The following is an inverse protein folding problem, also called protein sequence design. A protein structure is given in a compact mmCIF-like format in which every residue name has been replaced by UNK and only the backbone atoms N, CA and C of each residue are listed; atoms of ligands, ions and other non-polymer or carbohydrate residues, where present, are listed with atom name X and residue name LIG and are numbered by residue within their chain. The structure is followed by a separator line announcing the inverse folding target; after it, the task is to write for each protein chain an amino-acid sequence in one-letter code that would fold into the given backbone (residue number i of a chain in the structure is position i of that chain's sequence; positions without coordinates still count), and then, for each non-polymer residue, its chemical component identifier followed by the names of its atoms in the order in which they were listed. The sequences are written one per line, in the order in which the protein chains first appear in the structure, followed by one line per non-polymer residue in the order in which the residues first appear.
data_IF_471837176554
#
_entry.id   IF_471837176554
#
_cell.length_a   1.000
_cell.length_b   1.000
_cell.length_c   1.000
_cell.angle_alpha   90.00
_cell.angle_beta   90.00
_cell.angle_gamma   90.00
#
_symmetry.space_group_name_H-M   'P 1'
#
loop_
_entity.id
_entity.type
_entity.pdbx_description
1 polymer ?
#
# COMPACT_ATOMS: atom_id res chain seq x y z
N UNK A 1 -22.18 45.78 16.18
CA UNK A 1 -22.46 44.56 16.24
C UNK A 1 -22.36 44.35 14.89
N UNK A 2 -21.59 43.32 14.60
CA UNK A 2 -20.48 42.61 14.44
C UNK A 2 -19.20 42.29 13.69
N UNK A 3 -17.96 42.49 14.61
CA UNK A 3 -16.96 42.28 13.90
C UNK A 3 -16.95 41.06 12.92
N UNK A 4 -15.99 40.85 11.75
CA UNK A 4 -15.98 39.85 10.85
C UNK A 4 -13.90 39.40 10.62
N UNK A 5 -13.41 39.42 11.55
CA UNK A 5 -12.25 39.60 10.98
C UNK A 5 -11.49 38.35 10.46
N UNK A 6 -11.65 37.92 9.02
CA UNK A 6 -11.03 37.00 8.13
C UNK A 6 -9.63 36.80 8.48
N UNK A 7 -9.38 35.12 8.93
CA UNK A 7 -8.18 35.40 9.26
C UNK A 7 -7.04 34.67 7.77
N UNK A 8 -6.28 34.61 7.47
CA UNK A 8 -5.63 34.63 5.94
C UNK A 8 -4.76 33.48 7.36
N UNK A 9 -4.76 32.14 7.26
CA UNK A 9 -3.52 30.87 7.42
C UNK A 9 -2.60 31.27 6.16
N UNK A 10 -1.79 31.77 6.45
CA UNK A 10 -0.13 31.93 5.77
C UNK A 10 0.65 30.57 5.80
N UNK A 11 0.72 29.46 4.97
CA UNK A 11 0.87 28.52 4.94
C UNK A 11 2.99 28.87 4.34
N UNK A 12 3.45 28.88 5.05
CA UNK A 12 5.35 28.58 5.78
C UNK A 12 5.75 27.65 4.62
N UNK A 13 6.05 28.09 3.18
CA UNK A 13 6.67 26.85 2.77
C UNK A 13 8.53 27.15 3.45
N UNK A 14 8.89 26.31 4.02
CA UNK A 14 10.51 26.50 4.51
C UNK A 14 11.47 25.80 3.34
N UNK A 15 11.86 26.90 2.55
CA UNK A 15 12.75 25.74 1.37
C UNK A 15 14.12 25.75 2.45
N UNK A 16 14.15 25.10 2.79
CA UNK A 16 15.75 24.29 3.21
C UNK A 16 16.87 24.62 2.14
N UNK A 17 18.04 25.69 2.41
CA UNK A 17 19.34 25.76 1.34
C UNK A 17 19.95 24.43 1.15
N UNK A 18 20.57 24.47 0.12
CA UNK A 18 21.69 23.60 -0.99
C UNK A 18 22.76 23.27 -0.28
N UNK A 19 22.68 22.32 1.09
CA UNK A 19 23.88 21.68 1.98
C UNK A 19 24.30 21.00 0.61
N UNK A 20 25.90 21.52 0.52
CA UNK A 20 26.74 20.26 -0.36
C UNK A 20 27.07 19.26 0.30
N UNK A 21 26.57 17.76 -0.08
CA UNK A 21 26.43 16.59 0.65
C UNK A 21 27.80 16.25 0.50
N UNK A 22 28.39 16.45 1.36
CA UNK A 22 30.06 15.31 1.56
C UNK A 22 29.37 13.94 1.73
N UNK A 23 30.35 12.93 1.21
CA UNK A 23 30.09 11.04 1.02
C UNK A 23 30.88 11.18 2.55
N UNK A 24 29.93 11.58 3.46
CA UNK A 24 30.49 10.46 4.26
C UNK A 24 29.34 9.37 4.83
N UNK A 25 29.37 7.98 4.76
CA UNK A 25 29.24 6.77 5.10
C UNK A 25 28.66 7.00 6.42
N UNK A 26 27.73 7.50 6.94
CA UNK A 26 26.97 6.71 7.80
C UNK A 26 26.96 5.36 7.76
N UNK A 27 27.65 4.53 8.56
CA UNK A 27 27.86 3.22 9.01
C UNK A 27 25.75 2.68 9.03
N UNK A 28 25.28 2.97 8.20
CA UNK A 28 23.88 2.62 8.10
C UNK A 28 23.59 0.97 8.21
N UNK A 29 22.48 0.59 9.13
CA UNK A 29 21.89 -0.12 8.62
C UNK A 29 21.41 -0.41 7.04
N UNK A 30 22.29 -2.18 7.02
CA UNK A 30 21.47 -2.71 5.70
C UNK A 30 20.31 -3.44 5.55
N UNK A 31 19.67 -3.44 4.22
CA UNK A 31 18.56 -4.01 4.40
C UNK A 31 19.04 -6.02 3.70
N UNK A 32 18.87 -6.65 4.49
CA UNK A 32 19.12 -7.92 3.82
C UNK A 32 18.24 -8.25 3.18
N UNK A 33 18.00 -8.77 1.61
CA UNK A 33 17.53 -9.53 0.90
C UNK A 33 17.27 -10.51 0.57
N UNK A 34 15.92 -11.39 0.79
CA UNK A 34 16.26 -13.06 0.28
C UNK A 34 15.01 -13.31 -0.56
N UNK A 35 15.13 -13.52 -2.21
CA UNK A 35 14.10 -13.92 -3.36
C UNK A 35 13.58 -15.32 -3.03
N UNK A 36 12.74 -15.55 -3.80
CA UNK A 36 12.06 -16.98 -4.00
C UNK A 36 11.74 -16.65 -5.27
N UNK A 37 11.69 -17.60 -6.28
CA UNK A 37 11.50 -17.77 -7.71
C UNK A 37 10.14 -18.12 -7.72
N UNK A 38 9.15 -18.04 -7.92
CA UNK A 38 8.10 -18.45 -8.46
C UNK A 38 8.08 -19.40 -9.36
N UNK A 39 7.56 -20.91 -9.00
CA UNK A 39 7.46 -22.25 -9.75
C UNK A 39 6.38 -21.82 -11.39
N UNK A 40 5.41 -21.06 -11.07
CA UNK A 40 4.73 -20.45 -12.19
C UNK A 40 5.20 -19.54 -13.24
N UNK A 41 5.74 -19.27 -14.44
CA UNK A 41 6.13 -18.10 -15.13
C UNK A 41 4.97 -16.97 -15.87
N UNK A 42 5.09 -15.99 -16.17
CA UNK A 42 5.23 -15.06 -16.50
C UNK A 42 3.64 -14.56 -15.63
N UNK A 43 3.39 -14.94 -14.20
CA UNK A 43 2.27 -14.95 -13.40
C UNK A 43 2.32 -13.62 -12.77
N UNK A 44 3.32 -13.20 -12.25
CA UNK A 44 2.96 -11.62 -11.53
C UNK A 44 2.72 -11.39 -10.39
N UNK A 45 3.36 -12.44 -9.49
CA UNK A 45 2.73 -12.58 -8.46
C UNK A 45 3.44 -11.49 -7.56
N UNK A 46 2.15 -10.91 -6.50
CA UNK A 46 2.13 -9.43 -6.06
C UNK A 46 1.13 -9.44 -4.91
N UNK A 47 1.36 -8.21 -4.52
CA UNK A 47 0.84 -8.37 -3.09
C UNK A 47 0.73 -8.87 -1.63
N UNK A 48 1.92 -9.57 -0.98
CA UNK A 48 1.73 -10.54 -0.08
C UNK A 48 1.23 -10.15 0.88
N UNK A 49 0.86 -11.46 2.09
CA UNK A 49 0.62 -10.51 3.36
C UNK A 49 0.91 -12.20 3.57
N UNK A 50 1.82 -12.24 5.36
CA UNK A 50 2.15 -13.55 6.27
C UNK A 50 0.48 -13.69 7.05
N UNK A 51 -0.21 -15.04 6.98
CA UNK A 51 -0.99 -15.36 7.98
C UNK A 51 -0.03 -16.01 9.33
N UNK A 52 -1.00 -16.70 10.08
CA UNK A 52 -0.51 -16.80 11.37
C UNK A 52 -0.04 -17.84 11.44
N UNK A 53 0.27 -18.75 10.39
CA UNK A 53 0.90 -19.88 10.41
C UNK A 53 2.41 -19.75 9.51
N UNK A 54 2.78 -18.72 9.34
CA UNK A 54 4.14 -18.08 8.88
C UNK A 54 4.29 -18.43 7.36
N UNK A 55 3.05 -18.67 6.14
CA UNK A 55 3.16 -18.43 5.22
C UNK A 55 2.88 -17.63 4.41
N UNK A 56 3.57 -17.17 3.22
CA UNK A 56 3.54 -15.69 2.16
C UNK A 56 2.69 -16.41 1.63
N UNK A 57 1.26 -15.34 1.49
CA UNK A 57 0.40 -15.90 0.53
C UNK A 57 0.37 -14.56 -0.31
N UNK A 58 -0.10 -14.56 -1.59
CA UNK A 58 0.12 -13.28 -2.85
C UNK A 58 -0.73 -14.05 -4.12
N UNK A 59 -1.05 -13.22 -5.04
CA UNK A 59 -2.12 -13.28 -6.08
C UNK A 59 -1.17 -13.55 -7.50
N UNK A 60 -1.31 -14.24 -8.32
CA UNK A 60 -1.02 -14.26 -9.68
C UNK A 60 -1.68 -13.70 -10.19
N UNK A 61 -1.48 -12.13 -10.30
CA UNK A 61 -2.35 -11.52 -11.11
C UNK A 61 -2.87 -11.65 -12.91
N UNK A 62 -1.84 -12.22 -13.67
CA UNK A 62 -1.70 -12.59 -14.69
C UNK A 62 -2.27 -14.77 -15.24
N UNK A 63 -2.15 -15.23 -13.42
CA UNK A 63 -2.54 -16.53 -13.75
C UNK A 63 -3.53 -16.74 -13.55
N UNK A 64 -4.24 -15.81 -12.77
CA UNK A 64 -5.60 -15.88 -12.29
C UNK A 64 -5.52 -16.70 -10.91
N UNK A 65 -4.51 -16.73 -10.24
CA UNK A 65 -4.48 -17.44 -9.07
C UNK A 65 -4.36 -16.97 -7.79
N UNK A 66 -4.59 -17.78 -6.25
CA UNK A 66 -3.59 -17.30 -5.15
C UNK A 66 -3.05 -18.44 -4.97
N UNK A 67 -1.57 -18.12 -4.19
CA UNK A 67 -0.71 -19.25 -3.74
C UNK A 67 -0.08 -18.56 -2.41
N UNK A 68 0.35 -19.66 -1.85
CA UNK A 68 1.38 -19.44 -0.88
C UNK A 68 2.73 -20.10 -0.43
N UNK A 69 3.43 -19.27 -0.15
CA UNK A 69 5.26 -20.04 -0.27
C UNK A 69 5.08 -20.35 1.72
N UNK A 70 6.11 -21.35 1.36
CA UNK A 70 6.60 -21.55 2.86
C UNK A 70 7.74 -21.55 3.02
N UNK A 71 8.30 -20.22 3.65
CA UNK A 71 9.37 -19.48 3.65
C UNK A 71 10.60 -20.73 4.11
N UNK A 72 10.55 -21.50 5.25
CA UNK A 72 11.09 -22.43 5.89
C UNK A 72 11.67 -23.95 4.83
N UNK A 73 10.77 -23.92 3.64
CA UNK A 73 11.09 -25.29 3.00
C UNK A 73 11.30 -24.53 1.79
N UNK A 74 10.62 -23.33 1.00
CA UNK A 74 10.63 -22.89 0.01
C UNK A 74 9.72 -23.45 -1.10
N UNK A 75 8.60 -24.60 -0.50
CA UNK A 75 7.35 -25.05 -1.02
C UNK A 75 6.18 -23.81 -1.53
N UNK A 76 5.61 -24.37 -2.81
CA UNK A 76 4.79 -23.35 -3.29
C UNK A 76 3.40 -24.08 -3.27
N UNK A 77 1.90 -23.74 -2.38
CA UNK A 77 1.05 -24.18 -3.69
C UNK A 77 -0.15 -23.16 -3.62
N UNK A 78 -0.89 -23.66 -4.32
CA UNK A 78 -2.02 -22.77 -5.22
C UNK A 78 -3.06 -23.18 -5.80
N UNK A 79 -3.93 -22.45 -5.76
CA UNK A 79 -5.53 -22.40 -5.62
C UNK A 79 -6.15 -21.90 -7.22
N UNK A 80 -6.44 -22.13 -7.62
CA UNK A 80 -7.15 -21.64 -9.23
C UNK A 80 -8.10 -20.66 -8.57
N UNK A 81 -8.70 -19.67 -9.20
CA UNK A 81 -9.26 -18.74 -9.61
C UNK A 81 -10.12 -19.25 -11.05
N UNK A 82 -11.18 -18.39 -11.32
CA UNK A 82 -11.98 -18.21 -12.54
C UNK A 82 -11.32 -17.73 -13.80
N UNK A 83 -10.81 -18.16 -14.32
CA UNK A 83 -10.35 -17.10 -15.69
C UNK A 83 -10.84 -15.81 -16.22
N UNK A 84 -10.24 -14.73 -16.64
CA UNK A 84 -10.39 -13.32 -15.90
C UNK A 84 -10.59 -12.58 -14.71
N UNK A 85 -10.51 -13.24 -13.68
CA UNK A 85 -10.42 -12.75 -12.34
C UNK A 85 -9.51 -11.78 -11.61
N UNK A 86 -8.21 -11.82 -12.58
CA UNK A 86 -7.02 -10.94 -12.51
C UNK A 86 -6.90 -10.54 -10.91
N UNK A 87 -6.87 -11.42 -9.64
CA UNK A 87 -6.44 -10.85 -9.01
C UNK A 87 -5.56 -9.81 -8.48
N UNK A 88 -5.42 -9.18 -7.53
CA UNK A 88 -4.91 -7.83 -7.18
C UNK A 88 -4.21 -7.43 -6.13
N UNK A 89 -5.09 -7.67 -5.30
CA UNK A 89 -4.30 -7.62 -3.69
C UNK A 89 -5.40 -8.78 -2.53
N UNK A 90 -4.34 -9.60 -1.97
CA UNK A 90 -4.84 -10.42 -0.79
C UNK A 90 -4.52 -9.92 0.39
N UNK A 91 -5.48 -10.17 1.48
CA UNK A 91 -5.54 -10.32 3.39
C UNK A 91 -5.73 -11.56 3.87
N UNK A 92 -5.32 -11.60 5.10
CA UNK A 92 -5.43 -12.64 5.32
C UNK A 92 -6.25 -13.03 6.64
N UNK A 93 -7.71 -12.73 7.29
CA UNK A 93 -8.09 -12.97 8.85
C UNK A 93 -7.57 -13.77 9.56
N UNK A 94 -8.21 -13.56 10.89
CA UNK A 94 -7.46 -14.20 12.42
C UNK A 94 -7.87 -15.84 11.98
N UNK A 95 -8.98 -16.46 11.23
CA UNK A 95 -9.44 -17.88 11.03
C UNK A 95 -9.01 -18.27 10.11
N UNK A 96 -7.58 -17.51 8.62
CA UNK A 96 -6.64 -18.04 7.95
C UNK A 96 -7.49 -18.03 6.39
N UNK A 97 -8.88 -17.46 6.69
CA UNK A 97 -8.90 -17.31 5.36
C UNK A 97 -8.64 -16.20 4.69
N UNK A 98 -8.38 -16.37 3.49
CA UNK A 98 -7.90 -15.38 2.29
C UNK A 98 -8.60 -14.63 1.49
N UNK A 99 -8.71 -13.65 1.96
CA UNK A 99 -9.52 -12.66 1.24
C UNK A 99 -9.07 -11.70 -0.01
N UNK A 100 -9.40 -11.85 -1.55
CA UNK A 100 -8.99 -11.26 -2.50
C UNK A 100 -9.63 -10.40 -2.81
N UNK A 101 -9.12 -9.49 -3.61
CA UNK A 101 -10.03 -8.33 -5.16
C UNK A 101 -9.41 -8.87 -6.12
N UNK A 102 -11.04 -9.73 -6.76
CA UNK A 102 -10.96 -10.03 -7.89
C UNK A 102 -11.70 -8.87 -8.93
N UNK A 103 -10.17 -8.33 -9.07
CA UNK A 103 -10.58 -6.98 -10.02
C UNK A 103 -10.87 -6.81 -10.66
N UNK A 104 -10.65 -7.78 -12.32
CA UNK A 104 -11.11 -7.63 -13.36
C UNK A 104 -12.43 -7.90 -13.28
N UNK A 105 -12.86 -9.17 -12.63
CA UNK A 105 -14.55 -9.72 -12.53
C UNK A 105 -14.92 -8.77 -11.52
N UNK A 106 -14.83 -7.93 -10.96
CA UNK A 106 -15.25 -6.55 -9.94
C UNK A 106 -16.29 -7.96 -8.72
N UNK A 107 -15.19 -8.72 -8.17
CA UNK A 107 -15.86 -8.70 -6.53
C UNK A 107 -14.79 -8.92 -5.61
N UNK A 108 -14.92 -8.94 -4.48
CA UNK A 108 -14.44 -9.30 -3.28
C UNK A 108 -14.55 -11.04 -3.50
N UNK A 109 -14.02 -11.64 -2.89
CA UNK A 109 -13.38 -13.14 -2.68
C UNK A 109 -13.19 -13.70 -1.29
N UNK A 110 -13.29 -14.62 -1.03
CA UNK A 110 -12.83 -15.60 0.10
C UNK A 110 -12.29 -16.88 -0.14
N UNK A 111 -11.55 -17.35 -0.14
CA UNK A 111 -10.94 -18.76 -0.29
C UNK A 111 -10.81 -19.42 1.68
N UNK A 112 -11.08 -20.10 1.72
CA UNK A 112 -10.66 -21.38 2.30
C UNK A 112 -9.80 -22.48 2.11
N UNK A 113 -8.39 -22.30 2.75
CA UNK A 113 -7.21 -22.97 2.19
C UNK A 113 -7.52 -24.54 2.37
N UNK A 114 -8.37 -24.59 3.67
CA UNK A 114 -8.42 -25.70 3.74
C UNK A 114 -9.31 -27.29 2.57
N UNK A 115 -10.42 -26.48 2.39
CA UNK A 115 -11.42 -26.86 1.12
C UNK A 115 -11.15 -26.74 -0.06
N UNK A 116 -10.54 -25.31 -0.24
CA UNK A 116 -10.01 -24.79 -1.42
C UNK A 116 -11.39 -23.77 -1.81
N UNK A 117 -12.63 -24.13 -1.08
CA UNK A 117 -13.71 -23.10 -1.90
C UNK A 117 -13.81 -21.84 -1.29
N UNK A 118 -14.21 -21.13 -2.58
CA UNK A 118 -14.25 -19.88 -2.86
C UNK A 118 -15.80 -19.12 -2.56
N UNK A 119 -15.46 -18.50 -2.06
CA UNK A 119 -17.30 -17.37 -1.76
C UNK A 119 -16.72 -16.54 -2.21
N UNK A 120 -17.71 -15.49 -3.04
CA UNK A 120 -17.82 -14.24 -3.93
C UNK A 120 -18.88 -13.26 -3.50
N UNK A 121 -18.23 -12.07 -2.93
CA UNK A 121 -19.02 -10.80 -2.87
C UNK A 121 -19.06 -9.43 -3.87
N UNK A 122 -20.04 -9.61 -4.84
CA UNK A 122 -20.41 -8.88 -5.90
C UNK A 122 -20.19 -7.35 -5.52
N UNK A 123 -19.72 -6.82 -6.41
CA UNK A 123 -19.73 -5.44 -6.74
C UNK A 123 -21.39 -5.13 -6.94
N UNK A 124 -22.02 -4.12 -6.44
CA UNK A 124 -23.32 -3.94 -5.90
C UNK A 124 -23.69 -3.56 -7.43
N UNK A 125 -23.07 -2.56 -8.29
CA UNK A 125 -22.80 -1.54 -9.24
C UNK A 125 -21.94 -2.35 -10.43
N UNK A 126 -22.43 -2.20 -11.59
CA UNK A 126 -21.28 -2.17 -12.77
C UNK A 126 -20.43 -1.26 -12.63
N UNK A 127 -20.52 0.11 -12.18
CA UNK A 127 -19.99 1.28 -12.08
C UNK A 127 -18.32 0.73 -11.23
N UNK A 128 -18.57 0.10 -10.15
CA UNK A 128 -17.74 -0.32 -9.75
C UNK A 128 -16.31 -0.68 -10.02
N UNK A 129 -16.29 -0.59 -10.80
CA UNK A 129 -14.93 -1.22 -12.29
C UNK A 129 -13.90 -1.43 -11.30
N UNK A 130 -12.78 -2.44 -10.75
CA UNK A 130 -11.56 -2.38 -10.49
C UNK A 130 -11.58 -2.36 -9.06
N UNK A 131 -12.25 -3.05 -8.34
CA UNK A 131 -12.26 -3.27 -7.12
C UNK A 131 -10.68 -3.74 -6.27
N UNK A 132 -9.29 -2.65 -5.84
CA UNK A 132 -8.02 -3.11 -5.74
C UNK A 132 -7.42 -3.51 -4.90
N UNK A 133 -7.19 -2.72 -3.69
CA UNK A 133 -6.23 -2.60 -2.94
C UNK A 133 -7.38 -2.84 -1.21
N UNK A 134 -7.19 -4.03 -0.49
CA UNK A 134 -7.96 -4.16 0.54
C UNK A 134 -7.43 -4.08 1.67
N UNK A 135 -7.69 -3.41 3.21
CA UNK A 135 -7.40 -3.33 4.47
C UNK A 135 -8.34 -4.01 4.90
N UNK A 136 -7.85 -5.14 6.45
CA UNK A 136 -8.53 -5.16 7.76
C UNK A 136 -9.41 -3.80 8.43
N UNK A 137 -10.49 -3.14 9.15
CA UNK A 137 -10.46 -2.14 10.44
C UNK A 137 -10.37 -3.38 11.19
N UNK A 138 -10.07 -2.82 12.41
CA UNK A 138 -10.36 -3.17 13.71
C UNK A 138 -11.88 -3.87 14.26
N UNK A 139 -12.37 -4.21 13.09
CA UNK A 139 -13.60 -4.85 13.87
C UNK A 139 -13.47 -6.38 12.56
N UNK A 140 -13.09 -6.37 11.60
CA UNK A 140 -12.72 -7.59 10.90
C UNK A 140 -13.45 -7.53 9.71
N UNK A 141 -14.03 -6.43 9.63
CA UNK A 141 -14.50 -6.08 8.31
C UNK A 141 -13.28 -5.26 7.30
N UNK A 142 -14.01 -5.07 5.85
CA UNK A 142 -12.92 -4.76 4.61
C UNK A 142 -13.34 -3.70 4.52
N UNK A 143 -12.52 -2.89 4.35
CA UNK A 143 -12.17 -1.27 3.90
C UNK A 143 -11.45 -1.88 1.95
N UNK A 144 -11.99 -1.42 0.72
CA UNK A 144 -11.32 -1.30 -0.49
C UNK A 144 -11.26 -0.06 -1.09
N UNK A 145 -10.10 -0.10 -2.01
CA UNK A 145 -10.22 1.13 -3.02
C UNK A 145 -11.14 0.28 -3.95
N UNK A 146 -12.02 1.22 -5.19
CA UNK A 146 -12.31 0.78 -6.15
C UNK A 146 -11.41 2.05 -7.38
N UNK A 147 -10.40 1.35 -8.09
CA UNK A 147 -9.50 2.66 -8.92
C UNK A 147 -10.73 2.86 -10.15
N UNK A 148 -10.95 1.58 -10.79
CA UNK A 148 -11.65 2.40 -11.90
C UNK A 148 -12.60 2.48 -11.88
N UNK A 149 -13.67 2.28 -11.13
CA UNK A 149 -15.17 3.33 -10.62
C UNK A 149 -15.11 4.35 -9.71
N UNK A 150 -13.79 4.92 -9.42
CA UNK A 150 -13.89 5.96 -8.55
C UNK A 150 -14.49 5.94 -7.62
N UNK A 151 -14.61 4.54 -6.35
CA UNK A 151 -15.33 4.61 -5.15
C UNK A 151 -14.34 3.86 -4.13
N UNK A 152 -14.61 4.17 -2.95
CA UNK A 152 -13.95 3.91 -1.56
C UNK A 152 -15.08 2.55 -1.16
N UNK A 153 -14.79 1.43 -0.89
CA UNK A 153 -15.73 0.34 -0.36
C UNK A 153 -15.63 -0.70 0.93
N UNK A 154 -16.65 -0.94 1.43
CA UNK A 154 -16.98 -1.39 2.91
C UNK A 154 -17.59 -2.68 2.94
N UNK A 155 -16.57 -4.11 3.16
CA UNK A 155 -17.97 -4.72 2.96
C UNK A 155 -17.20 -5.82 4.34
N UNK A 156 -19.20 -6.04 5.07
CA UNK A 156 -19.05 -6.26 6.51
C UNK A 156 -19.04 -7.91 5.96
N UNK A 157 -18.08 -8.04 6.83
CA UNK A 157 -17.46 -9.95 5.95
C UNK A 157 -18.33 -10.78 7.03
N UNK A 158 -19.12 -10.72 8.39
CA UNK A 158 -19.93 -11.29 8.55
C UNK A 158 -21.38 -11.71 7.61
N UNK A 159 -21.63 -10.40 7.29
CA UNK A 159 -23.19 -10.05 6.63
C UNK A 159 -23.01 -10.68 4.77
N UNK A 160 -22.10 -9.74 4.68
CA UNK A 160 -21.33 -10.24 3.23
C UNK A 160 -21.82 -8.72 2.54
N UNK A 161 -22.63 -7.46 3.48
CA UNK A 161 -22.79 -7.01 2.70
C UNK A 161 -21.72 -5.77 2.25
N UNK A 162 -22.17 -5.29 0.76
CA UNK A 162 -21.04 -4.44 0.04
C UNK A 162 -21.78 -2.87 -0.28
N UNK A 163 -21.10 -1.95 0.59
CA UNK A 163 -21.04 -0.27 0.67
C UNK A 163 -20.43 -0.04 -0.04
N UNK A 164 -20.56 1.40 -0.86
CA UNK A 164 -19.66 1.92 -1.46
C UNK A 164 -19.84 3.88 -1.52
N UNK A 165 -18.96 4.43 -1.18
CA UNK A 165 -18.97 5.41 -1.31
C UNK A 165 -18.15 6.26 -2.40
N UNK A 166 -19.10 7.24 -2.99
CA UNK A 166 -18.33 7.82 -4.14
C UNK A 166 -17.78 8.55 -3.86
N UNK A 167 -16.39 8.80 -4.71
CA UNK A 167 -15.15 9.51 -4.46
C UNK A 167 -15.78 10.50 -6.10
N UNK A 168 -16.23 11.92 -6.06
CA UNK A 168 -16.49 12.73 -6.84
C UNK A 168 -15.34 13.18 -7.56
N UNK A 169 -15.78 13.49 -8.57
CA UNK A 169 -14.73 14.61 -9.24
C UNK A 169 -14.10 13.21 -10.58
N UNK A 170 -13.14 13.99 -11.60
CA UNK A 170 -12.64 13.49 -12.58
C UNK A 170 -11.92 13.06 -12.49
N UNK A 171 -11.54 11.55 -12.41
CA UNK A 171 -10.07 10.77 -12.95
C UNK A 171 -9.49 10.63 -10.93
N UNK A 172 -10.17 10.43 -10.08
CA UNK A 172 -9.81 10.10 -8.73
C UNK A 172 -9.11 9.34 -8.11
N UNK A 173 -9.32 8.08 -8.84
CA UNK A 173 -8.81 6.78 -8.76
C UNK A 173 -7.87 6.50 -7.43
N UNK A 174 -9.39 6.09 -6.58
CA UNK A 174 -8.54 5.54 -4.98
C UNK A 174 -7.68 4.58 -5.58
N UNK A 175 -6.51 4.42 -4.67
CA UNK A 175 -5.93 3.56 -4.47
C UNK A 175 -5.36 2.73 -3.35
N UNK A 176 -4.03 3.33 -2.64
CA UNK A 176 -3.48 2.91 -1.69
C UNK A 176 -4.85 2.84 -0.33
N UNK A 177 -4.59 2.39 0.30
CA UNK A 177 -5.87 2.60 1.43
C UNK A 177 -4.96 2.07 2.74
N UNK A 178 -5.38 2.61 4.12
CA UNK A 178 -5.05 1.78 5.54
C UNK A 178 -6.27 2.33 5.94
N UNK A 179 -6.11 1.84 6.99
CA UNK A 179 -7.20 2.22 8.53
C UNK A 179 -6.70 2.81 9.74
N UNK A 180 -6.98 3.81 9.79
CA UNK A 180 -6.70 4.31 11.54
C UNK A 180 -7.49 3.74 12.74
N UNK A 181 -6.68 4.19 14.25
CA UNK A 181 -7.20 3.47 15.23
C UNK A 181 -8.56 3.89 15.41
N UNK A 182 -8.82 4.94 14.75
CA UNK A 182 -10.27 5.15 14.56
C UNK A 182 -11.87 4.36 13.86
N UNK A 183 -11.22 3.36 13.13
CA UNK A 183 -11.49 2.64 11.94
C UNK A 183 -11.64 3.74 10.53
N UNK A 184 -11.25 4.96 10.60
CA UNK A 184 -11.44 5.53 9.70
C UNK A 184 -10.67 5.27 8.21
N UNK A 185 -11.25 4.65 6.89
CA UNK A 185 -10.12 4.59 6.04
C UNK A 185 -9.74 5.95 5.22
N UNK A 186 -8.29 5.54 5.30
CA UNK A 186 -7.42 6.67 4.96
C UNK A 186 -7.01 5.90 3.07
N UNK A 187 -6.57 6.85 2.41
CA UNK A 187 -6.67 7.07 1.22
C UNK A 187 -6.02 7.59 0.02
N UNK A 188 -5.33 7.39 -0.71
CA UNK A 188 -4.57 8.29 -1.96
C UNK A 188 -5.77 8.14 -3.04
N UNK A 189 -5.78 9.17 -3.72
CA UNK A 189 -6.48 9.50 -5.20
C UNK A 189 -5.20 9.86 -6.13
N UNK A 190 -4.75 8.66 -6.78
CA UNK A 190 -3.56 8.51 -7.78
C UNK A 190 -3.78 9.42 -9.08
N UNK A 191 -5.08 9.71 -9.00
CA UNK A 191 -4.73 10.09 -10.54
C UNK A 191 -5.09 11.95 -10.43
N UNK A 192 -5.50 12.07 -9.23
CA UNK A 192 -5.11 13.90 -8.42
C UNK A 192 -3.58 14.14 -7.29
N UNK A 193 -3.38 15.05 -6.38
CA UNK A 193 -3.03 15.49 -5.53
C UNK A 193 -3.70 15.23 -3.86
N UNK A 194 -4.33 14.26 -4.23
CA UNK A 194 -5.64 14.32 -2.56
C UNK A 194 -4.92 13.20 -2.45
N UNK A 195 -5.41 13.47 -0.44
CA UNK A 195 -5.73 12.23 0.28
C UNK A 195 -7.11 12.09 0.48
N UNK A 196 -7.52 11.27 1.14
CA UNK A 196 -8.85 11.29 1.59
C UNK A 196 -9.63 10.51 2.67
N UNK A 197 -10.39 10.65 3.67
CA UNK A 197 -11.03 9.62 4.56
C UNK A 197 -12.16 9.77 4.69
N UNK A 198 -12.65 8.34 5.46
CA UNK A 198 -13.90 8.43 4.88
C UNK A 198 -14.55 7.73 6.46
N UNK A 199 -15.71 8.70 7.29
CA UNK A 199 -16.03 8.13 8.59
C UNK A 199 -16.96 6.82 8.71
N UNK A 200 -16.57 5.85 9.46
CA UNK A 200 -16.99 4.55 9.34
C UNK A 200 -18.16 4.15 10.21
N UNK A 201 -19.27 5.40 10.39
CA UNK A 201 -19.92 5.18 10.95
C UNK A 201 -21.37 6.05 9.61
N UNK A 202 -20.94 7.30 9.51
CA UNK A 202 -22.09 7.88 8.40
C UNK A 202 -21.44 8.00 7.08
N UNK A 203 -20.27 7.17 6.44
CA UNK A 203 -19.59 7.16 5.34
C UNK A 203 -19.39 8.68 4.69
N UNK A 204 -19.28 9.47 5.45
CA UNK A 204 -19.14 10.86 4.52
C UNK A 204 -17.55 10.74 4.54
N UNK A 205 -17.30 11.33 2.94
CA UNK A 205 -15.95 11.28 2.73
C UNK A 205 -15.43 12.98 2.90
N UNK A 206 -14.04 13.01 3.21
CA UNK A 206 -13.47 14.27 3.82
C UNK A 206 -12.02 14.14 2.71
N UNK A 207 -11.75 15.44 1.65
CA UNK A 207 -10.75 15.12 0.70
C UNK A 207 -9.63 16.39 1.28
N UNK A 208 -8.61 15.82 1.27
CA UNK A 208 -7.09 16.82 1.31
C UNK A 208 -6.50 16.89 0.23
N UNK A 209 -5.99 18.56 -0.15
CA UNK A 209 -5.37 18.67 -1.47
C UNK A 209 -4.36 18.87 -0.85
N UNK A 210 -2.82 18.25 -0.96
CA UNK A 210 -1.77 18.22 -1.29
C UNK A 210 -1.19 19.73 -1.94
N UNK A 211 -0.27 20.29 -1.17
CA UNK A 211 0.08 21.98 -1.88
C UNK A 211 1.08 21.39 -3.29
N UNK A 212 1.60 20.39 -3.41
CA UNK A 212 1.79 20.38 -5.09
C UNK A 212 1.02 19.64 -5.48
N UNK A 213 0.42 20.33 -6.68
CA UNK A 213 -0.30 20.00 -7.82
C UNK A 213 0.14 19.15 -8.41
N UNK A 214 1.27 18.61 -8.62
CA UNK A 214 1.56 17.73 -9.57
C UNK A 214 2.11 16.22 -8.82
N UNK A 215 1.61 16.45 -7.59
CA UNK A 215 1.84 15.00 -6.08
C UNK A 215 1.12 14.06 -7.05
N UNK A 216 1.28 12.94 -7.24
CA UNK A 216 0.41 11.32 -7.40
C UNK A 216 0.74 10.61 -6.53
N UNK A 217 0.05 10.78 -4.68
CA UNK A 217 0.15 9.52 -4.22
C UNK A 217 -0.18 8.54 -4.40
N UNK A 218 0.76 7.28 -3.98
CA UNK A 218 0.57 6.08 -4.63
C UNK A 218 -0.37 5.33 -3.97
N UNK A 219 0.81 4.96 -2.47
CA UNK A 219 0.44 4.35 -1.69
C UNK A 219 0.99 5.30 -0.20
N UNK A 220 0.32 4.42 0.72
CA UNK A 220 -0.04 5.40 2.23
C UNK A 220 0.66 4.30 3.12
N UNK A 221 1.52 4.77 4.51
CA UNK A 221 1.51 3.76 5.42
C UNK A 221 0.71 4.94 6.65
N UNK A 222 0.52 4.28 7.59
CA UNK A 222 0.79 4.78 9.07
C UNK A 222 1.22 4.98 10.36
N UNK A 223 2.04 5.41 10.55
CA UNK A 223 3.06 5.59 11.94
C UNK A 223 1.97 5.51 13.44
N UNK A 224 2.52 5.21 14.46
CA UNK A 224 1.64 5.00 15.45
C UNK A 224 0.97 6.58 16.22
N UNK A 225 1.76 7.26 15.69
CA UNK A 225 1.36 8.80 16.12
C UNK A 225 0.67 9.46 15.01
N UNK A 226 -0.70 8.87 14.37
CA UNK A 226 -1.50 9.09 13.40
C UNK A 226 -1.04 9.81 12.22
N UNK A 227 0.40 9.84 12.13
CA UNK A 227 0.82 10.45 10.59
C UNK A 227 0.41 9.86 9.56
N UNK A 228 -0.01 10.75 8.65
CA UNK A 228 -0.01 9.58 7.08
C UNK A 228 1.29 9.79 6.43
N UNK A 229 1.94 8.84 5.61
CA UNK A 229 3.08 8.99 5.15
C UNK A 229 2.80 8.36 3.76
N UNK A 230 3.26 9.23 2.48
CA UNK A 230 2.85 8.80 0.89
C UNK A 230 4.07 8.86 0.13
N UNK A 231 3.62 7.76 -0.74
CA UNK A 231 4.97 8.16 -2.00
C UNK A 231 4.36 8.92 -3.03
N UNK A 232 5.27 9.58 -3.49
CA UNK A 232 4.25 10.28 -4.60
C UNK A 232 5.13 10.05 -5.96
N UNK A 233 4.70 9.25 -6.91
CA UNK A 233 4.74 8.07 -7.97
C UNK A 233 5.45 9.24 -9.23
N UNK A 234 5.06 10.85 -9.31
CA UNK A 234 5.35 11.58 -10.39
C UNK A 234 5.90 12.37 -9.98
N UNK A 235 6.69 12.79 -8.55
CA UNK A 235 7.44 14.08 -8.55
C UNK A 235 8.89 13.16 -7.61
N UNK A 236 8.48 11.77 -7.32
CA UNK A 236 9.72 11.09 -6.40
C UNK A 236 10.04 11.65 -5.21
N UNK A 237 9.02 12.03 -4.15
CA UNK A 237 8.96 12.97 -3.18
C UNK A 237 8.39 11.13 -2.21
N UNK A 238 9.04 11.50 -0.65
CA UNK A 238 8.37 10.50 0.30
C UNK A 238 7.52 12.01 0.95
N UNK A 239 6.51 11.85 1.50
CA UNK A 239 5.47 12.91 1.96
C UNK A 239 4.70 12.43 3.27
N UNK A 240 4.94 13.52 4.48
CA UNK A 240 4.09 13.37 6.05
C UNK A 240 3.33 14.34 5.68
N UNK A 241 1.60 13.87 6.12
CA UNK A 241 0.39 14.31 6.35
C UNK A 241 0.19 14.18 7.57
N UNK A 242 0.20 15.61 8.55
CA UNK A 242 -0.61 15.21 9.82
C UNK A 242 -2.27 15.57 9.64
N UNK A 243 -3.50 14.53 9.73
CA UNK A 243 -4.54 14.45 9.72
C UNK A 243 -5.03 16.03 11.03
N UNK A 244 -4.48 16.33 11.91
CA UNK A 244 -4.84 16.94 12.60
C UNK A 244 -4.65 18.86 12.40
N UNK A 245 -4.05 18.85 11.84
CA UNK A 245 -3.70 20.26 11.83
C UNK A 245 -3.42 19.92 10.22
N UNK A 246 -3.74 19.65 9.25
CA UNK A 246 -3.34 19.92 7.74
C UNK A 246 -1.84 19.96 7.15
N UNK A 247 -0.95 19.88 7.88
CA UNK A 247 0.47 19.90 7.37
C UNK A 247 1.40 19.14 6.72
N UNK A 248 1.75 19.43 5.92
CA UNK A 248 2.46 18.31 5.05
C UNK A 248 3.79 19.24 5.15
N UNK A 249 4.67 17.80 5.26
CA UNK A 249 6.48 17.41 4.83
C UNK A 249 6.90 16.86 4.02
N UNK A 250 7.82 17.44 2.98
CA UNK A 250 7.88 16.28 2.02
C UNK A 250 9.60 16.29 1.93
N UNK A 251 10.01 15.41 1.61
CA UNK A 251 11.53 15.01 1.08
C UNK A 251 11.78 14.32 -0.18
N UNK A 252 12.85 14.67 -0.78
CA UNK A 252 13.25 14.00 -2.16
C UNK A 252 13.71 12.58 -1.91
N UNK A 253 13.16 11.67 -2.64
CA UNK A 253 13.82 10.13 -2.07
C UNK A 253 15.13 10.06 -3.20
N UNK A 254 16.40 9.31 -3.11
CA UNK A 254 17.51 9.48 -2.96
C UNK A 254 17.85 9.13 -4.37
N UNK A 255 16.68 8.06 -5.22
CA UNK A 255 16.41 8.28 -6.89
C UNK A 255 15.72 9.35 -7.54
N UNK A 256 15.65 10.38 -7.06
CA UNK A 256 15.13 11.65 -7.53
C UNK A 256 14.00 11.71 -8.33
N UNK A 257 13.07 12.50 -9.37
CA UNK A 257 12.06 12.23 -9.83
C UNK A 257 11.81 11.24 -10.71
N UNK A 258 12.49 10.51 -11.16
CA UNK A 258 12.18 9.41 -12.18
C UNK A 258 12.11 7.74 -11.22
N UNK A 259 12.38 8.19 -9.79
CA UNK A 259 12.59 7.50 -8.81
C UNK A 259 10.79 6.04 -8.64
N UNK A 260 10.01 7.00 -9.16
CA UNK A 260 8.67 6.29 -9.10
C UNK A 260 8.01 5.54 -8.08
N UNK A 261 8.77 5.67 -7.11
CA UNK A 261 8.64 5.08 -5.25
C UNK A 261 6.77 4.34 -5.58
N UNK A 262 6.74 3.25 -5.02
CA UNK A 262 5.56 2.29 -5.29
C UNK A 262 5.10 1.83 -3.80
N UNK A 263 5.69 0.43 -3.91
CA UNK A 263 5.12 0.15 -2.43
C UNK A 263 5.90 0.43 -1.39
N UNK A 264 5.11 0.46 -0.50
CA UNK A 264 5.33 0.91 1.33
C UNK A 264 4.63 0.39 1.92
N UNK A 265 5.51 0.51 3.27
CA UNK A 265 5.57 -0.79 4.64
C UNK A 265 5.88 0.54 5.78
N UNK A 266 5.16 0.51 6.87
CA UNK A 266 5.70 0.92 8.09
C UNK A 266 5.91 -0.70 9.29
N UNK A 267 7.26 -0.26 9.86
CA UNK A 267 7.83 -1.91 11.09
C UNK A 267 7.18 -1.19 12.28
N UNK A 268 7.42 -1.56 13.21
CA UNK A 268 6.75 -1.09 14.52
C UNK A 268 7.80 -0.44 15.33
N UNK A 269 8.88 0.49 14.56
CA UNK A 269 9.56 1.61 14.99
C UNK A 269 8.93 2.87 14.33
N UNK A 270 8.02 2.65 13.56
CA UNK A 270 7.49 3.86 12.76
C UNK A 270 8.69 3.51 11.63
N UNK A 271 9.50 2.93 11.55
CA UNK A 271 10.30 3.60 10.32
C UNK A 271 9.68 3.14 9.11
N UNK A 272 9.73 3.90 7.62
CA UNK A 272 9.12 3.51 6.74
C UNK A 272 10.05 2.99 5.59
N UNK A 273 9.43 2.17 4.96
CA UNK A 273 10.04 1.28 3.87
C UNK A 273 9.21 1.56 2.41
N UNK A 274 9.98 1.89 1.63
CA UNK A 274 9.66 2.24 -0.14
C UNK A 274 9.93 1.75 -0.90
N UNK A 275 9.94 1.51 -2.43
CA UNK A 275 10.64 0.91 -3.22
C UNK A 275 10.37 1.94 -4.74
N UNK A 276 11.84 2.38 -5.27
CA UNK A 276 12.00 2.85 -5.94
C UNK A 276 11.71 2.17 -7.74
N UNK A 277 10.92 1.69 -7.74
CA UNK A 277 10.41 1.01 -9.16
C UNK A 277 10.69 2.16 -10.48
N UNK A 278 11.10 3.32 -10.69
CA UNK A 278 11.44 3.71 -11.78
C UNK A 278 13.06 3.60 -11.76
N UNK A 279 14.02 3.17 -10.82
CA UNK A 279 15.41 3.02 -10.68
C UNK A 279 15.55 1.24 -11.05
N UNK A 280 16.47 1.18 -11.45
CA UNK A 280 17.06 -0.11 -12.60
C UNK A 280 18.40 -0.67 -11.85
N UNK A 281 18.68 -1.54 -10.99
CA UNK A 281 17.88 -2.20 -10.68
C UNK A 281 16.83 -1.54 -9.63
N UNK A 282 15.64 -1.89 -9.33
CA UNK A 282 14.52 -1.36 -8.58
C UNK A 282 15.40 -1.30 -7.25
N UNK A 283 15.22 -0.13 -6.65
CA UNK A 283 15.92 0.26 -4.91
C UNK A 283 14.62 0.28 -4.02
N UNK A 284 15.28 -1.00 -2.99
CA UNK A 284 14.45 -0.67 -1.31
C UNK A 284 15.23 0.51 -0.77
N UNK A 285 14.37 0.96 -0.06
CA UNK A 285 14.75 2.54 0.43
C UNK A 285 14.21 2.51 1.99
N UNK A 286 14.95 2.67 2.78
CA UNK A 286 14.21 3.06 4.30
C UNK A 286 14.22 4.35 4.71
N UNK A 287 13.82 4.72 5.66
CA UNK A 287 13.69 6.46 6.21
C UNK A 287 12.88 6.27 7.34
N UNK A 288 14.17 6.67 8.46
CA UNK A 288 13.65 6.84 9.81
C UNK A 288 13.04 7.85 9.77
N UNK A 289 11.45 8.20 10.48
CA UNK A 289 11.18 10.14 10.34
C UNK A 289 11.61 10.34 12.05
N UNK A 290 12.00 9.60 13.16
CA UNK A 290 12.62 10.21 13.96
C UNK A 290 14.30 11.27 13.77
N UNK A 291 15.10 10.68 12.70
CA UNK A 291 16.36 11.54 12.11
C UNK A 291 15.89 12.44 11.14
N UNK A 292 14.97 11.94 10.39
CA UNK A 292 14.03 12.42 9.00
C UNK A 292 15.44 12.07 8.40
N UNK A 293 15.99 10.84 7.96
CA UNK A 293 17.07 10.50 7.51
C UNK A 293 17.19 9.12 6.46
N UNK A 294 17.44 9.45 4.97
CA UNK A 294 17.08 7.79 4.80
C UNK A 294 18.60 6.73 5.01
N UNK A 295 18.37 5.71 5.61
CA UNK A 295 19.11 5.19 6.06
C UNK A 295 19.62 3.75 5.00
N UNK A 296 18.97 3.35 4.43
CA UNK A 296 19.11 2.47 3.32
C UNK A 296 18.40 2.17 1.79
N UNK A 297 19.55 1.71 0.74
CA UNK A 297 19.41 2.37 -0.68
C UNK A 297 19.78 0.57 -0.89
N UNK A 298 18.74 -0.22 -0.60
CA UNK A 298 19.20 -1.49 -1.38
C UNK A 298 19.28 -1.90 -2.46
N UNK A 299 19.57 -2.52 -3.30
CA UNK A 299 18.95 -3.05 -4.79
C UNK A 299 18.71 -4.42 -4.82
N UNK A 300 17.36 -4.81 -4.92
CA UNK A 300 16.73 -6.13 -5.56
C UNK A 300 17.19 -6.58 -6.55
N UNK A 301 18.29 -7.72 -6.13
CA UNK A 301 18.84 -8.44 -7.12
C UNK A 301 18.31 -8.81 -8.34
N UNK A 302 16.79 -9.09 -8.08
CA UNK A 302 15.87 -10.02 -9.61
C UNK A 302 15.57 -8.50 -10.08
N UNK A 303 16.20 -7.43 -10.14
CA UNK A 303 15.49 -6.36 -10.66
C UNK A 303 14.25 -5.66 -10.39
N UNK A 304 13.59 -6.62 -9.46
CA UNK A 304 12.44 -6.10 -8.61
C UNK A 304 11.17 -5.74 -9.75
N UNK A 305 11.32 -5.14 -11.17
CA UNK A 305 10.70 -4.93 -12.26
C UNK A 305 9.44 -3.68 -11.97
N UNK A 306 8.61 -4.39 -10.77
CA UNK A 306 7.38 -3.36 -10.06
C UNK A 306 7.39 -4.37 -8.92
N UNK A 307 7.48 -3.40 -7.78
CA UNK A 307 7.26 -3.84 -6.26
C UNK A 307 5.97 -3.04 -6.11
N UNK A 308 4.79 -3.05 -5.75
CA UNK A 308 3.74 -2.20 -5.40
C UNK A 308 3.09 -2.29 -4.79
N UNK A 309 3.45 -3.14 -3.61
CA UNK A 309 2.58 -3.65 -2.05
C UNK A 309 3.71 -4.14 -1.19
N UNK A 310 4.11 -3.69 0.01
CA UNK A 310 4.52 -4.62 1.08
C UNK A 310 4.18 -4.78 2.18
N UNK A 311 4.33 -5.97 2.91
CA UNK A 311 3.96 -6.07 4.01
C UNK A 311 4.82 -6.48 5.11
N UNK A 312 4.48 -5.57 6.20
CA UNK A 312 5.71 -5.84 7.47
C UNK A 312 5.03 -6.42 8.36
N UNK A 313 5.30 -7.87 8.80
CA UNK A 313 4.91 -8.65 9.61
C UNK A 313 5.81 -8.33 10.86
N UNK A 314 4.69 -8.14 11.74
CA UNK A 314 4.75 -7.63 13.08
C UNK A 314 5.53 -9.12 14.16
N UNK A 315 5.51 -10.07 13.77
CA UNK A 315 6.00 -11.09 14.53
C UNK A 315 7.38 -11.36 14.42
N UNK A 316 8.14 -11.18 13.31
CA UNK A 316 9.32 -11.23 12.65
C UNK A 316 10.10 -10.27 12.47
N UNK A 317 9.38 -8.84 12.30
CA UNK A 317 9.87 -8.08 11.84
C UNK A 317 10.36 -7.54 10.89
N UNK A 318 10.22 -8.58 9.51
CA UNK A 318 10.45 -8.87 8.29
C UNK A 318 9.29 -7.96 7.38
N UNK A 319 9.95 -7.98 6.18
CA UNK A 319 9.07 -6.78 4.93
C UNK A 319 8.61 -8.19 3.95
N UNK A 320 7.31 -7.93 3.49
CA UNK A 320 7.42 -9.08 2.39
C UNK A 320 6.76 -8.38 1.03
N UNK A 321 7.33 -8.86 -0.19
CA UNK A 321 6.97 -8.31 -1.55
C UNK A 321 6.86 -8.88 -2.64
N UNK A 322 6.24 -8.82 -3.62
CA UNK A 322 6.30 -9.26 -4.89
C UNK A 322 6.93 -8.36 -6.14
N UNK A 323 7.13 -9.56 -6.73
CA UNK A 323 8.10 -8.73 -7.41
C UNK A 323 7.46 -9.11 -9.12
N UNK A 324 7.47 -7.65 -10.44
CA UNK A 324 7.08 -8.33 -11.87
C UNK A 324 7.96 -9.18 -12.59
N UNK A 325 8.94 -9.88 -12.00
CA UNK A 325 10.20 -10.36 -12.21
C UNK A 325 9.96 -11.71 -11.92
N UNK A 326 8.53 -12.26 -11.22
CA UNK A 326 8.87 -13.59 -10.60
C UNK A 326 9.31 -13.97 -9.20
N UNK A 327 9.40 -12.68 -8.65
CA UNK A 327 9.58 -13.86 -7.28
C UNK A 327 8.86 -13.25 -6.23
N UNK A 328 8.74 -14.01 -5.08
CA UNK A 328 8.33 -13.09 -3.62
C UNK A 328 9.65 -13.02 -3.14
N UNK A 329 9.64 -11.53 -2.85
CA UNK A 329 10.98 -11.38 -1.60
C UNK A 329 10.58 -10.99 0.08
N UNK A 330 11.69 -10.89 0.49
CA UNK A 330 12.09 -10.60 2.17
C UNK A 330 12.91 -9.70 2.12
N UNK A 331 12.85 -8.50 2.87
CA UNK A 331 13.51 -7.71 3.00
C UNK A 331 13.79 -7.70 4.66
N UNK A 332 14.78 -7.90 5.50
CA UNK A 332 15.65 -7.79 6.63
C UNK A 332 15.65 -6.55 7.37
N UNK A 333 16.07 -5.59 8.09
CA UNK A 333 16.88 -4.61 8.42
C UNK A 333 17.87 -5.43 9.54
N UNK A 334 19.37 -5.19 9.13
CA UNK A 334 20.41 -6.29 10.14
C UNK A 334 21.15 -4.69 10.49
N UNK A 335 21.21 -5.01 12.20
CA UNK A 335 21.93 -4.10 12.79
C UNK A 335 23.21 -3.56 12.22
#
# INVERSE_FOLDING_TARGET
MRNGTAALLAAVVAVGGLGTLGAGSAAGEDIEITEWVVPWENTRPRDPYVDGQGRVWFVGQRGDYLAHLDPATGDFRRYELDPGTGPHNLIVDDDGFVWYAGNRAMHIGRLDPESGEIEKFPMPTPDARDPHTLTFDHNGDIWFSVQGGSFVGKLGTETGSVELVPVEGRGRRPYGIVVDANNRAWFCQFGTNRLATVDPETLELEEFELPRAEARPRRLALTSNGHLWYVDYAGGHLGRFDPDTGEVREWAVPGGAEARPYGMAVDAEDRLYFVESGIRPNRFVGFDPTTEEFFAMTEIASGGGTVRHMYYHPPTGEIWFGTDTNNVGRARVVP
#
